data_IF_184974840434
#
_entry.id   IF_184974840434
#
_cell.length_a   1.000
_cell.length_b   1.000
_cell.length_c   1.000
_cell.angle_alpha   90.00
_cell.angle_beta   90.00
_cell.angle_gamma   90.00
#
_symmetry.space_group_name_H-M   'P 1'
#
loop_
_entity.id
_entity.type
_entity.pdbx_description
1 polymer ?
#
# COMPACT_ATOMS: atom_id res chain seq x y z
N UNK A 1 -19.38 11.23 -9.03
CA UNK A 1 -19.43 10.02 -8.70
C UNK A 1 -18.75 9.18 -9.39
N UNK A 2 -18.56 7.94 -9.23
CA UNK A 2 -17.41 7.33 -9.56
C UNK A 2 -17.45 5.44 -9.75
N UNK A 3 -17.05 5.18 -10.25
CA UNK A 3 -17.20 3.35 -9.76
C UNK A 3 -15.29 3.42 -9.87
N UNK A 4 -14.62 2.06 -9.14
CA UNK A 4 -13.51 2.22 -9.45
C UNK A 4 -13.92 0.89 -9.33
N UNK A 5 -13.26 0.13 -10.51
CA UNK A 5 -12.60 -1.68 -11.10
C UNK A 5 -11.24 -2.06 -10.84
N UNK A 6 -10.52 -2.58 -10.07
CA UNK A 6 -9.44 -3.11 -9.64
C UNK A 6 -8.73 -3.82 -10.59
N UNK A 7 -7.74 -4.05 -11.25
CA UNK A 7 -7.68 -5.19 -11.74
C UNK A 7 -5.82 -5.63 -11.23
N UNK A 8 -5.46 -7.17 -11.90
CA UNK A 8 -4.19 -7.45 -10.94
C UNK A 8 -3.26 -6.98 -12.20
N UNK A 9 -3.57 -7.54 -13.48
CA UNK A 9 -2.98 -7.45 -14.79
C UNK A 9 -3.64 -7.16 -15.80
N UNK A 10 -3.36 -6.70 -16.85
CA UNK A 10 -3.89 -6.89 -18.50
C UNK A 10 -3.76 -8.33 -18.89
N UNK A 11 -3.00 -9.23 -18.45
CA UNK A 11 -3.43 -10.67 -18.80
C UNK A 11 -4.61 -11.83 -17.89
N UNK A 12 -5.35 -12.16 -18.32
CA UNK A 12 -6.13 -13.37 -17.71
C UNK A 12 -5.21 -13.94 -16.65
N UNK A 13 -4.53 -14.63 -17.30
CA UNK A 13 -3.24 -15.49 -16.43
C UNK A 13 -2.83 -14.92 -15.23
N UNK A 14 -2.23 -13.96 -15.11
CA UNK A 14 -1.52 -12.99 -14.50
C UNK A 14 -2.58 -12.18 -13.39
N UNK A 15 -3.54 -11.68 -13.85
CA UNK A 15 -4.58 -11.35 -12.81
C UNK A 15 -5.19 -12.39 -11.87
N UNK A 16 -5.18 -13.37 -12.75
CA UNK A 16 -6.02 -14.56 -11.81
C UNK A 16 -5.53 -15.12 -10.94
N UNK A 17 -4.12 -15.66 -11.38
CA UNK A 17 -2.94 -15.69 -10.67
C UNK A 17 -3.02 -14.62 -9.55
N UNK A 18 -2.91 -13.96 -9.26
CA UNK A 18 -2.86 -12.61 -8.14
C UNK A 18 -4.11 -12.39 -7.39
N UNK A 19 -4.94 -12.84 -8.20
CA UNK A 19 -6.12 -12.22 -7.64
C UNK A 19 -6.51 -13.68 -6.27
N UNK A 20 -5.84 -14.91 -6.71
CA UNK A 20 -6.15 -15.61 -6.33
C UNK A 20 -7.55 -16.38 -6.61
N UNK A 21 -8.03 -15.64 -7.50
CA UNK A 21 -9.77 -16.22 -8.39
C UNK A 21 -9.62 -16.32 -9.69
N UNK A 22 -10.78 -16.56 -10.23
CA UNK A 22 -10.63 -16.18 -11.82
C UNK A 22 -11.95 -15.12 -12.15
N UNK A 23 -11.31 -14.07 -12.02
CA UNK A 23 -12.26 -13.09 -11.79
C UNK A 23 -11.99 -11.87 -13.21
N UNK A 24 -10.87 -12.11 -13.99
CA UNK A 24 -10.70 -11.34 -15.44
C UNK A 24 -12.14 -11.62 -16.33
N UNK A 25 -12.48 -12.25 -16.58
CA UNK A 25 -13.63 -12.30 -17.81
C UNK A 25 -14.68 -11.72 -16.71
N UNK A 26 -15.28 -12.04 -15.68
CA UNK A 26 -16.17 -11.03 -14.74
C UNK A 26 -15.75 -9.41 -14.80
N UNK A 27 -14.48 -9.24 -14.38
CA UNK A 27 -14.17 -7.74 -14.81
C UNK A 27 -14.77 -6.67 -15.94
N UNK A 28 -14.14 -7.95 -16.99
CA UNK A 28 -14.26 -7.08 -18.36
C UNK A 28 -15.83 -7.16 -18.56
N UNK A 29 -16.61 -7.78 -18.29
CA UNK A 29 -18.39 -7.48 -18.18
C UNK A 29 -18.58 -6.69 -17.33
N UNK A 30 -18.18 -6.08 -16.10
CA UNK A 30 -18.55 -5.46 -15.26
C UNK A 30 -17.95 -4.08 -15.71
N UNK A 31 -16.73 -3.87 -16.27
CA UNK A 31 -16.24 -2.76 -17.06
C UNK A 31 -17.48 -2.05 -17.88
N UNK A 32 -17.59 -2.61 -18.98
CA UNK A 32 -18.56 -2.74 -19.87
C UNK A 32 -20.01 -2.57 -19.54
N UNK A 33 -20.64 -3.32 -18.50
CA UNK A 33 -21.64 -2.37 -17.89
C UNK A 33 -21.55 -1.27 -17.38
N UNK A 34 -20.44 -0.24 -16.36
CA UNK A 34 -19.86 0.30 -16.15
C UNK A 34 -20.44 1.55 -17.08
N UNK A 35 -19.40 1.32 -18.55
CA UNK A 35 -19.75 2.17 -19.29
C UNK A 35 -20.63 2.41 -20.23
N UNK A 36 -22.02 1.25 -20.13
CA UNK A 36 -23.37 0.88 -20.60
C UNK A 36 -24.15 2.26 -19.65
N UNK A 37 -23.64 1.93 -18.67
CA UNK A 37 -24.76 2.85 -17.79
C UNK A 37 -23.92 4.15 -17.50
N UNK A 38 -23.31 4.56 -18.48
CA UNK A 38 -23.07 6.01 -18.00
C UNK A 38 -21.90 6.43 -16.91
N UNK A 39 -21.59 5.70 -16.12
CA UNK A 39 -20.59 5.67 -14.61
C UNK A 39 -19.16 6.17 -15.82
N UNK A 40 -18.82 7.12 -14.99
CA UNK A 40 -17.15 7.83 -14.94
C UNK A 40 -16.41 6.19 -14.31
N UNK A 41 -15.69 5.75 -14.98
CA UNK A 41 -14.36 4.52 -14.50
C UNK A 41 -13.41 4.81 -14.29
N UNK A 42 -12.45 4.20 -13.07
CA UNK A 42 -11.58 4.45 -12.62
C UNK A 42 -10.62 3.10 -12.90
N UNK A 43 -10.26 2.81 -13.30
CA UNK A 43 -9.24 1.80 -13.56
C UNK A 43 -8.36 1.67 -12.10
N UNK A 44 -8.31 0.40 -11.19
CA UNK A 44 -6.97 1.07 -10.72
C UNK A 44 -6.49 -0.72 -10.85
N UNK A 45 -4.80 -0.45 -10.95
CA UNK A 45 -4.05 -1.73 -10.68
C UNK A 45 -3.09 -1.29 -9.71
N UNK A 46 -2.44 -2.85 -8.84
CA UNK A 46 -1.66 -2.43 -8.03
C UNK A 46 -0.47 -3.15 -8.35
N UNK A 47 0.67 -2.22 -8.46
CA UNK A 47 1.64 -2.44 -9.16
C UNK A 47 2.65 -3.33 -8.27
N UNK A 48 3.41 -3.77 -9.00
CA UNK A 48 4.60 -5.19 -8.32
C UNK A 48 5.71 -5.25 -9.26
N UNK A 49 6.41 -6.23 -8.72
CA UNK A 49 7.75 -6.61 -9.87
C UNK A 49 7.19 -7.56 -10.73
N UNK A 50 5.89 -8.34 -10.87
CA UNK A 50 5.25 -8.87 -11.56
C UNK A 50 4.74 -8.43 -12.98
N UNK A 51 4.18 -7.51 -12.68
CA UNK A 51 3.19 -6.56 -13.57
C UNK A 51 3.94 -5.34 -14.15
N UNK A 52 4.71 -4.66 -13.25
CA UNK A 52 4.96 -3.60 -13.68
C UNK A 52 5.93 -3.80 -15.13
N UNK A 53 5.94 -4.94 -15.58
CA UNK A 53 6.50 -4.90 -16.93
C UNK A 53 5.59 -4.68 -17.61
N UNK A 54 4.59 -4.95 -17.73
CA UNK A 54 3.16 -4.97 -18.22
C UNK A 54 2.40 -3.48 -18.30
N UNK A 55 2.79 -2.57 -17.43
CA UNK A 55 2.46 -1.41 -17.78
C UNK A 55 1.43 -0.49 -18.83
N UNK A 56 2.84 -0.50 -20.25
CA UNK A 56 1.99 -0.70 -20.79
C UNK A 56 0.03 -1.06 -21.77
N UNK A 57 0.61 -2.22 -21.45
CA UNK A 57 -0.56 -3.37 -22.00
C UNK A 57 -1.69 -3.02 -20.51
N UNK A 58 -1.14 -2.57 -19.40
CA UNK A 58 -2.20 -2.35 -18.02
C UNK A 58 -2.65 -0.83 -18.93
N UNK A 59 -2.26 0.13 -19.12
CA UNK A 59 -2.63 1.19 -19.87
C UNK A 59 -3.53 1.23 -21.23
N UNK A 60 -3.30 0.35 -21.88
CA UNK A 60 -3.93 -0.05 -22.98
C UNK A 60 -5.30 -0.48 -22.74
N UNK A 61 -5.40 -1.58 -22.05
CA UNK A 61 -6.59 -2.19 -21.29
C UNK A 61 -7.26 -0.88 -21.08
N UNK A 62 -6.68 -0.36 -20.01
CA UNK A 62 -8.04 0.63 -19.52
C UNK A 62 -8.30 1.54 -20.80
N UNK A 63 -7.36 2.20 -21.95
CA UNK A 63 -8.44 3.17 -22.90
C UNK A 63 -8.97 2.36 -23.79
N UNK A 64 -9.02 0.73 -23.97
CA UNK A 64 -9.83 0.23 -24.56
C UNK A 64 -11.16 0.32 -24.17
N UNK A 65 -11.38 -0.06 -22.52
CA UNK A 65 -12.16 -0.18 -21.47
C UNK A 65 -13.02 1.07 -21.51
N UNK A 66 -12.30 2.42 -21.79
CA UNK A 66 -12.75 3.59 -21.83
C UNK A 66 -12.55 4.53 -20.36
N UNK A 67 -11.71 3.91 -19.70
CA UNK A 67 -11.67 4.32 -18.56
C UNK A 67 -11.28 6.11 -18.43
N UNK A 68 -11.80 6.72 -17.68
CA UNK A 68 -11.52 8.25 -17.68
C UNK A 68 -10.05 8.67 -16.72
N UNK A 69 -9.85 7.17 -15.38
CA UNK A 69 -9.19 7.50 -14.33
C UNK A 69 -8.25 5.87 -14.47
N UNK A 70 -6.88 5.60 -14.74
CA UNK A 70 -6.04 5.04 -14.13
C UNK A 70 -5.48 4.83 -13.34
N UNK A 71 -5.49 4.43 -12.34
CA UNK A 71 -4.60 5.02 -10.94
C UNK A 71 -3.58 3.23 -10.88
N UNK A 72 -2.22 3.71 -11.21
CA UNK A 72 -1.27 2.44 -11.28
C UNK A 72 -0.65 2.77 -9.84
N UNK A 73 -0.74 2.33 -8.58
CA UNK A 73 -0.15 2.41 -7.47
C UNK A 73 0.38 0.96 -7.22
N UNK A 74 1.90 1.71 -6.95
CA UNK A 74 2.67 0.91 -6.28
C UNK A 74 2.51 0.11 -5.23
N UNK A 75 2.93 -1.22 -4.66
CA UNK A 75 2.42 -2.00 -3.46
C UNK A 75 3.15 -0.86 -2.32
N UNK A 76 2.34 -0.94 -1.36
CA UNK A 76 2.92 -0.59 -0.41
C UNK A 76 3.03 -1.79 0.56
N UNK A 77 4.04 -1.76 1.66
CA UNK A 77 4.50 -2.84 2.19
C UNK A 77 4.08 -2.97 3.64
N UNK A 78 2.98 -3.58 3.62
CA UNK A 78 2.25 -3.65 5.09
C UNK A 78 1.70 -5.40 5.36
N UNK A 79 1.37 -5.68 6.12
CA UNK A 79 0.71 -7.15 6.25
C UNK A 79 0.69 -8.07 5.60
N UNK A 80 0.02 -8.77 4.44
CA UNK A 80 0.85 -9.23 3.26
C UNK A 80 1.31 -9.00 2.66
N UNK A 81 1.46 -7.67 2.41
CA UNK A 81 2.51 -7.44 1.43
C UNK A 81 3.93 -6.60 1.67
N UNK A 82 4.14 -6.90 3.40
CA UNK A 82 5.30 -6.98 3.84
C UNK A 82 6.14 -8.32 3.96
N UNK A 83 4.85 -9.06 3.95
CA UNK A 83 5.28 -10.71 4.46
C UNK A 83 6.09 -11.27 3.09
N UNK A 84 5.26 -10.53 2.06
CA UNK A 84 5.68 -11.24 0.13
C UNK A 84 6.62 -9.99 -0.22
N UNK A 85 7.05 -9.12 0.96
CA UNK A 85 7.72 -8.43 0.08
C UNK A 85 9.25 -8.30 -0.88
N UNK A 86 10.12 -9.42 -0.61
CA UNK A 86 11.16 -10.36 -1.43
C UNK A 86 10.26 -10.43 -2.51
N UNK A 87 9.32 -10.97 -2.83
CA UNK A 87 8.55 -11.53 -4.12
C UNK A 87 8.27 -9.92 -4.87
N UNK A 88 7.28 -9.80 -3.94
CA UNK A 88 6.81 -8.19 -4.76
C UNK A 88 7.66 -6.86 -4.96
N UNK A 89 8.87 -6.87 -4.58
CA UNK A 89 9.31 -5.44 -4.57
C UNK A 89 10.14 -5.43 -5.76
N UNK A 90 9.53 -4.02 -6.69
CA UNK A 90 10.43 -4.04 -8.08
C UNK A 90 11.84 -3.81 -7.90
N UNK A 91 12.50 -3.53 -8.67
CA UNK A 91 13.71 -2.87 -9.00
C UNK A 91 13.71 -1.55 -9.13
N UNK A 92 14.73 -0.38 -9.25
CA UNK A 92 14.58 0.91 -9.29
C UNK A 92 14.96 0.88 -10.66
N UNK A 93 15.21 -0.36 -11.38
CA UNK A 93 14.99 0.10 -12.89
C UNK A 93 13.93 0.02 -13.40
N UNK A 94 13.07 -1.49 -12.92
CA UNK A 94 11.90 -2.08 -13.47
C UNK A 94 10.89 -0.24 -12.96
N UNK A 95 11.00 -0.08 -11.95
CA UNK A 95 10.15 1.42 -11.89
C UNK A 95 10.40 2.20 -12.63
N UNK A 96 11.55 3.02 -12.93
CA UNK A 96 12.09 3.79 -13.87
C UNK A 96 11.35 3.64 -15.22
N UNK A 97 12.00 2.38 -15.75
CA UNK A 97 11.62 1.51 -17.01
C UNK A 97 9.70 2.34 -17.56
N UNK A 98 8.59 1.70 -15.80
CA UNK A 98 7.13 2.04 -15.89
C UNK A 98 7.18 3.77 -15.97
N UNK A 99 7.54 4.31 -15.37
CA UNK A 99 7.57 5.34 -15.07
C UNK A 99 8.13 6.46 -16.76
N UNK A 100 9.54 6.01 -17.43
CA UNK A 100 9.19 6.18 -19.16
C UNK A 100 7.76 6.23 -19.79
N UNK A 101 7.13 5.12 -19.90
CA UNK A 101 6.67 4.46 -20.29
C UNK A 101 5.11 5.03 -19.47
N UNK A 102 4.92 5.65 -18.56
CA UNK A 102 4.12 5.99 -18.36
C UNK A 102 4.17 8.23 -18.71
N UNK A 103 4.80 8.30 -18.62
CA UNK A 103 5.20 9.72 -19.36
C UNK A 103 4.89 9.85 -21.01
N UNK A 104 5.53 9.01 -21.42
CA UNK A 104 4.77 8.83 -22.77
C UNK A 104 3.92 8.52 -23.20
N UNK A 105 3.32 8.21 -22.17
CA UNK A 105 1.31 7.68 -22.62
C UNK A 105 1.01 9.04 -22.15
N UNK A 106 1.13 9.68 -21.29
CA UNK A 106 1.01 10.85 -20.84
C UNK A 106 0.42 11.94 -21.83
N UNK A 107 1.95 12.30 -22.40
CA UNK A 107 2.05 12.93 -23.17
C UNK A 107 1.68 12.68 -25.00
N UNK A 108 1.29 11.54 -25.17
CA UNK A 108 0.56 10.69 -26.44
C UNK A 108 -1.56 10.86 -26.38
N UNK A 109 -1.78 10.34 -24.95
CA UNK A 109 -2.87 9.91 -24.64
C UNK A 109 -4.22 11.35 -24.37
N UNK A 110 -3.06 12.46 -23.68
CA UNK A 110 -3.78 13.73 -23.89
C UNK A 110 -5.35 13.69 -22.47
N UNK A 111 -6.09 14.33 -22.69
CA UNK A 111 -7.43 13.86 -22.10
C UNK A 111 -8.08 13.05 -22.16
N UNK A 112 -7.60 11.61 -22.78
CA UNK A 112 -8.83 10.54 -23.25
C UNK A 112 -8.76 9.88 -21.66
N UNK A 113 -7.61 9.76 -21.04
CA UNK A 113 -7.83 9.14 -19.62
C UNK A 113 -6.33 9.63 -18.72
N UNK A 114 -6.92 9.99 -17.58
CA UNK A 114 -5.76 10.43 -16.60
C UNK A 114 -5.42 9.64 -15.59
N UNK A 115 -3.66 9.11 -16.19
CA UNK A 115 -2.82 8.69 -15.55
C UNK A 115 -2.12 9.04 -14.30
N UNK A 116 -2.93 8.66 -13.06
CA UNK A 116 -1.99 8.47 -11.37
C UNK A 116 -0.71 7.14 -11.39
N UNK A 117 0.31 7.66 -11.39
CA UNK A 117 1.39 6.91 -11.13
C UNK A 117 1.73 7.22 -9.66
N UNK A 118 1.74 6.17 -8.79
CA UNK A 118 2.54 6.75 -7.50
C UNK A 118 3.78 5.38 -7.22
N UNK A 119 4.91 6.17 -7.27
CA UNK A 119 6.33 6.20 -6.32
C UNK A 119 6.23 4.57 -5.17
N UNK A 120 6.34 3.27 -5.11
CA UNK A 120 7.00 3.16 -3.71
C UNK A 120 7.30 4.24 -2.57
N UNK A 121 7.28 3.99 -1.77
CA UNK A 121 7.71 4.98 -0.59
C UNK A 121 9.30 4.60 -0.30
N UNK A 122 9.35 3.51 -0.33
CA UNK A 122 10.82 2.94 -0.15
C UNK A 122 11.86 3.14 -1.30
N UNK A 123 11.24 4.03 -2.62
CA UNK A 123 12.19 4.46 -3.37
C UNK A 123 12.64 5.63 -3.54
N UNK A 124 11.50 6.79 -2.38
CA UNK A 124 11.78 7.99 -2.13
C UNK A 124 13.24 8.42 -1.30
N UNK A 125 13.83 9.49 -0.81
CA UNK A 125 14.44 9.63 -0.43
C UNK A 125 13.76 10.54 0.90
N UNK A 126 12.12 10.86 0.80
CA UNK A 126 11.68 12.00 1.82
C UNK A 126 9.91 10.98 2.13
N UNK A 127 9.51 10.92 3.11
CA UNK A 127 8.72 10.22 3.15
C UNK A 127 7.30 10.56 3.31
N UNK A 128 6.46 10.70 2.41
CA UNK A 128 4.79 10.95 2.38
C UNK A 128 4.22 11.27 3.37
N UNK A 129 3.80 12.24 3.72
CA UNK A 129 2.90 13.13 4.52
C UNK A 129 1.38 11.92 4.68
N UNK A 130 1.68 11.27 6.18
CA UNK A 130 0.55 10.35 6.65
C UNK A 130 -0.57 10.47 6.41
N UNK A 131 -1.50 10.37 5.14
CA UNK A 131 -3.24 10.90 5.40
C UNK A 131 -3.20 12.24 5.61
N UNK A 132 -2.19 13.24 4.71
CA UNK A 132 -2.28 14.42 4.99
C UNK A 132 -2.02 14.82 6.35
N UNK A 133 -1.64 14.17 7.43
CA UNK A 133 -1.47 14.69 8.32
C UNK A 133 -2.52 13.53 9.58
N UNK A 134 -1.93 12.43 10.33
CA UNK A 134 -2.80 12.05 11.22
C UNK A 134 -4.12 12.67 11.78
N UNK A 135 -4.43 11.81 11.94
CA UNK A 135 -6.05 12.61 11.98
C UNK A 135 -6.52 13.92 12.08
N UNK A 136 -5.74 14.33 11.02
CA UNK A 136 -6.06 15.81 10.36
C UNK A 136 -7.02 16.11 9.01
N UNK A 137 -7.57 14.91 8.13
CA UNK A 137 -8.11 15.33 7.05
C UNK A 137 -9.10 13.61 6.74
N UNK A 138 -8.59 12.37 6.88
CA UNK A 138 -8.96 11.42 6.90
C UNK A 138 -9.84 10.76 8.25
N UNK A 139 -10.92 9.88 8.05
CA UNK A 139 -11.33 9.13 8.85
C UNK A 139 -12.09 7.45 8.03
N UNK A 140 -12.10 6.37 8.23
CA UNK A 140 -12.36 5.43 7.71
C UNK A 140 -13.21 4.86 8.33
N UNK A 141 -14.00 4.03 8.49
CA UNK A 141 -15.07 3.29 9.50
C UNK A 141 -14.84 1.91 9.27
N UNK A 142 -14.32 1.13 9.39
CA UNK A 142 -13.63 -0.64 9.25
C UNK A 142 -15.18 -1.25 9.90
N UNK A 143 -15.14 -2.56 8.57
CA UNK A 143 -16.61 -3.18 9.10
C UNK A 143 -17.32 -3.80 10.22
N UNK A 144 -16.23 -3.62 11.80
CA UNK A 144 -17.00 -3.80 13.06
C UNK A 144 -17.25 -2.24 13.37
N UNK A 145 -17.23 -1.40 12.81
CA UNK A 145 -17.33 0.21 13.50
C UNK A 145 -16.26 0.67 13.86
N UNK A 146 -15.09 0.13 13.77
CA UNK A 146 -14.09 0.87 14.32
C UNK A 146 -13.36 1.80 13.54
N UNK A 147 -13.50 3.17 14.29
CA UNK A 147 -12.58 4.32 13.43
C UNK A 147 -11.32 4.52 13.41
N UNK A 148 -10.93 4.49 12.33
CA UNK A 148 -9.24 4.63 11.98
C UNK A 148 -8.89 5.76 11.31
N UNK A 149 -8.09 6.35 11.93
CA UNK A 149 -7.16 7.77 11.48
C UNK A 149 -5.96 7.20 9.99
N UNK A 150 -6.04 6.08 9.80
CA UNK A 150 -5.19 5.47 8.61
C UNK A 150 -6.28 4.02 8.13
N UNK A 151 -6.23 3.45 6.86
CA UNK A 151 -6.62 2.52 6.76
C UNK A 151 -5.45 1.07 7.78
N UNK A 152 -3.81 1.11 7.96
CA UNK A 152 -3.32 0.50 8.23
C UNK A 152 -2.79 0.70 10.11
N UNK A 153 -3.84 1.90 10.38
CA UNK A 153 -3.90 2.09 11.81
C UNK A 153 -3.60 0.68 12.86
N UNK A 154 -4.50 0.02 12.84
CA UNK A 154 -5.05 -0.82 14.02
C UNK A 154 -3.64 -1.74 13.64
N UNK A 155 -2.29 -1.55 12.49
CA UNK A 155 -1.13 -2.33 12.55
C UNK A 155 -0.01 -1.43 14.04
N UNK A 156 -0.60 -0.95 14.73
CA UNK A 156 0.51 0.23 15.71
C UNK A 156 -0.08 -0.67 17.15
N UNK A 157 0.88 -0.89 18.15
CA UNK A 157 0.22 -1.30 19.35
C UNK A 157 -0.23 0.10 20.40
N UNK A 158 -1.09 -0.21 21.57
CA UNK A 158 -1.19 0.45 22.54
C UNK A 158 -2.31 1.60 21.57
N UNK A 159 -2.54 1.83 20.84
CA UNK A 159 -3.84 2.69 20.51
C UNK A 159 -5.30 1.39 20.78
N UNK A 160 -6.31 1.89 21.55
CA UNK A 160 -7.62 1.65 20.95
C UNK A 160 -8.77 2.10 19.95
N UNK A 161 -8.52 1.96 19.40
CA UNK A 161 -9.61 2.63 18.04
C UNK A 161 -11.07 3.16 18.74
N UNK A 162 -11.86 3.57 18.73
CA UNK A 162 -13.15 3.78 19.27
C UNK A 162 -14.09 3.76 18.42
N UNK A 163 -15.38 3.15 18.87
CA UNK A 163 -16.18 2.60 17.86
C UNK A 163 -17.18 3.54 17.57
N UNK A 164 -18.13 3.62 16.65
CA UNK A 164 -19.11 4.65 15.83
C UNK A 164 -20.56 4.19 16.52
N UNK A 165 -20.41 3.05 17.00
CA UNK A 165 -21.64 2.62 17.93
C UNK A 165 -21.37 2.68 18.83
N UNK A 166 -20.62 3.25 19.49
CA UNK A 166 -20.35 3.85 21.14
C UNK A 166 -20.46 5.45 21.10
N UNK A 167 -19.47 6.15 20.34
CA UNK A 167 -19.46 7.16 20.65
C UNK A 167 -19.76 7.93 19.40
N UNK A 168 -19.83 8.85 19.12
CA UNK A 168 -20.01 10.26 18.01
C UNK A 168 -18.71 10.22 17.49
N UNK A 169 -18.98 10.75 15.66
CA UNK A 169 -18.32 11.28 15.40
C UNK A 169 -17.01 12.41 16.41
N UNK A 170 -17.58 13.34 16.63
CA UNK A 170 -17.46 14.74 17.40
C UNK A 170 -16.31 14.05 18.20
N UNK A 171 -16.65 13.64 18.76
CA UNK A 171 -15.95 12.58 19.90
C UNK A 171 -14.40 11.96 19.69
N UNK A 172 -14.81 10.98 18.71
CA UNK A 172 -13.70 10.37 17.66
C UNK A 172 -12.75 10.91 17.24
N UNK A 173 -13.39 11.87 16.39
CA UNK A 173 -12.55 13.22 15.87
C UNK A 173 -11.57 13.80 17.13
N UNK A 174 -12.11 14.46 18.06
CA UNK A 174 -11.80 15.76 18.76
C UNK A 174 -10.95 14.71 20.06
N UNK A 175 -11.44 14.16 20.86
CA UNK A 175 -11.25 13.43 22.11
C UNK A 175 -10.48 12.13 22.25
N UNK A 176 -10.36 11.36 21.19
CA UNK A 176 -9.76 10.21 21.12
C UNK A 176 -8.14 10.17 21.29
N UNK A 177 -7.70 9.32 22.02
CA UNK A 177 -6.18 9.40 22.17
C UNK A 177 -5.82 8.76 20.52
N UNK A 178 -6.74 7.51 19.98
CA UNK A 178 -6.06 6.98 18.16
C UNK A 178 -6.08 8.35 17.49
N UNK A 179 -6.87 9.26 17.51
CA UNK A 179 -6.70 10.55 16.47
C UNK A 179 -5.79 12.14 16.99
N UNK A 180 -5.46 11.93 18.12
CA UNK A 180 -5.01 12.66 19.01
C UNK A 180 -3.51 12.10 18.83
N UNK A 181 -3.44 11.11 18.93
CA UNK A 181 -1.69 10.63 19.22
C UNK A 181 -0.32 10.65 18.52
N UNK A 182 -0.84 11.00 17.26
CA UNK A 182 0.28 11.46 16.38
C UNK A 182 -0.31 13.33 15.37
N UNK A 183 -1.21 13.18 16.23
CA UNK A 183 -1.85 15.00 15.81
C UNK A 183 -0.33 15.83 15.89
N UNK A 184 -0.50 17.25 15.28
CA UNK A 184 0.47 17.93 15.49
C UNK A 184 1.77 17.61 15.42
N UNK A 185 2.92 18.03 16.41
CA UNK A 185 4.36 17.96 15.77
C UNK A 185 4.67 17.52 17.25
N UNK A 186 4.05 17.77 18.18
CA UNK A 186 4.87 17.77 19.67
C UNK A 186 4.94 16.22 20.40
N UNK A 187 4.63 15.48 19.48
CA UNK A 187 4.60 13.76 19.65
C UNK A 187 6.16 13.86 19.13
N UNK A 188 6.97 14.36 18.53
CA UNK A 188 7.70 13.66 17.06
C UNK A 188 8.93 13.79 18.51
N UNK A 189 9.91 12.69 17.61
CA UNK A 189 11.66 12.83 18.69
C UNK A 189 12.32 13.34 17.45
N UNK A 190 13.56 13.57 17.81
CA UNK A 190 14.87 13.88 17.44
C UNK A 190 14.93 12.75 15.55
N UNK A 191 15.33 12.99 14.51
CA UNK A 191 15.56 14.31 14.31
C UNK A 191 14.59 14.98 13.75
N UNK A 192 12.81 14.96 14.09
CA UNK A 192 11.97 15.24 13.54
C UNK A 192 11.71 16.48 14.09
N UNK A 193 11.66 16.56 15.47
CA UNK A 193 11.30 17.81 16.14
C UNK A 193 11.88 19.18 15.48
N UNK A 194 13.23 19.02 15.55
CA UNK A 194 14.15 19.85 14.86
C UNK A 194 13.89 20.52 13.57
N UNK A 195 13.79 19.30 12.63
CA UNK A 195 13.51 19.52 11.38
C UNK A 195 12.88 20.49 10.47
N UNK A 196 13.16 21.26 9.81
CA UNK A 196 12.61 22.30 8.98
C UNK A 196 11.49 21.86 8.30
N UNK A 197 11.87 20.60 7.73
CA UNK A 197 10.80 19.77 6.91
C UNK A 197 9.78 19.14 7.55
N UNK A 198 9.17 18.93 8.88
CA UNK A 198 8.36 18.73 9.63
C UNK A 198 7.06 18.99 9.47
N UNK A 199 6.79 20.39 8.39
CA UNK A 199 5.32 20.66 8.24
C UNK A 199 4.97 20.50 6.52
N UNK A 200 6.14 19.42 6.01
CA UNK A 200 5.95 19.29 4.88
C UNK A 200 5.27 17.65 4.95
N UNK A 201 6.19 16.98 5.70
CA UNK A 201 6.05 15.23 5.79
C UNK A 201 5.49 14.63 7.19
N UNK A 202 5.44 15.71 8.12
CA UNK A 202 4.70 15.18 9.33
C UNK A 202 5.83 14.00 9.95
N UNK A 203 6.37 13.93 9.58
CA UNK A 203 7.14 12.66 9.96
C UNK A 203 7.36 11.56 9.80
N UNK A 204 6.53 11.72 8.31
CA UNK A 204 6.08 10.11 7.23
C UNK A 204 5.57 9.19 7.86
N UNK A 205 5.07 7.96 7.70
CA UNK A 205 3.74 7.04 7.61
C UNK A 205 4.70 6.65 9.11
N UNK A 206 3.35 6.56 10.21
CA UNK A 206 3.72 6.01 11.61
C UNK A 206 3.76 4.59 11.91
N UNK A 207 2.93 3.94 10.94
CA UNK A 207 2.75 2.51 10.54
C UNK A 207 4.09 1.92 10.04
N UNK A 208 4.68 2.57 9.15
CA UNK A 208 6.26 2.17 8.50
C UNK A 208 7.30 2.44 9.49
N UNK A 209 7.11 3.76 10.33
CA UNK A 209 8.25 3.43 11.15
C UNK A 209 8.26 1.95 12.15
N UNK A 210 6.69 2.53 12.80
CA UNK A 210 7.07 1.37 13.73
C UNK A 210 7.16 0.05 12.84
N UNK A 211 6.53 -0.76 12.10
CA UNK A 211 7.08 -2.07 11.21
C UNK A 211 8.66 -2.09 10.86
N UNK A 212 9.44 -0.92 10.78
CA UNK A 212 10.62 -1.24 10.46
C UNK A 212 11.88 -1.32 11.62
N UNK A 213 11.44 0.24 12.80
CA UNK A 213 11.62 0.25 14.04
C UNK A 213 11.47 -0.40 15.02
N UNK A 214 10.10 -1.01 15.13
CA UNK A 214 9.82 -1.16 16.64
C UNK A 214 8.83 0.03 17.50
N UNK A 215 8.87 1.40 17.09
CA UNK A 215 8.88 2.15 17.72
C UNK A 215 8.10 3.72 16.59
N UNK A 216 6.14 3.91 16.81
CA UNK A 216 5.85 4.67 15.73
C UNK A 216 6.22 6.15 15.78
N UNK A 217 6.61 6.56 16.82
CA UNK A 217 7.16 8.05 16.94
C UNK A 217 8.87 8.14 16.97
N UNK A 218 9.10 6.85 15.75
CA UNK A 218 10.62 7.19 15.31
C UNK A 218 10.50 7.86 13.86
N UNK A 219 11.77 8.25 13.42
CA UNK A 219 11.28 9.29 11.94
C UNK A 219 11.35 8.18 11.11
N UNK A 220 10.39 8.34 9.93
CA UNK A 220 9.97 6.97 8.90
C UNK A 220 11.41 6.95 8.36
N UNK A 221 11.78 5.36 8.59
CA UNK A 221 12.81 5.07 7.95
C UNK A 221 13.27 5.68 6.31
N UNK A 222 12.08 5.85 5.37
CA UNK A 222 12.10 6.22 4.34
C UNK A 222 12.93 7.59 3.84
N UNK A 223 12.60 8.89 5.07
CA UNK A 223 13.68 9.87 5.80
C UNK A 223 15.28 9.56 5.44
N UNK A 224 16.02 10.06 4.45
CA UNK A 224 17.62 10.11 4.77
C UNK A 224 18.00 10.73 5.58
N UNK A 225 17.52 11.61 6.52
CA UNK A 225 17.89 11.90 7.78
C UNK A 225 17.39 10.97 8.85
N UNK A 226 16.38 10.08 8.82
CA UNK A 226 16.65 8.94 9.54
C UNK A 226 17.41 8.47 9.86
N UNK A 227 18.07 8.29 11.45
CA UNK A 227 19.13 7.01 11.89
C UNK A 227 18.85 5.28 11.38
N UNK A 228 17.41 5.18 11.11
CA UNK A 228 16.73 4.33 10.71
C UNK A 228 16.90 3.97 9.29
N UNK A 229 17.50 4.83 8.79
CA UNK A 229 17.14 4.52 7.44
C UNK A 229 17.80 3.53 6.19
N UNK A 230 19.06 3.27 6.95
CA UNK A 230 19.38 1.79 6.43
C UNK A 230 18.68 0.17 6.27
N UNK A 231 17.93 0.85 7.33
CA UNK A 231 16.58 -0.31 7.30
C UNK A 231 16.23 -0.65 6.10
N UNK A 232 15.43 0.50 5.08
CA UNK A 232 14.82 0.80 4.12
C UNK A 232 15.94 0.23 2.82
N UNK A 233 17.40 1.09 2.88
CA UNK A 233 18.40 0.61 2.13
C UNK A 233 18.43 -0.98 1.74
N UNK A 234 18.24 -1.37 2.97
CA UNK A 234 19.00 -2.72 2.90
C UNK A 234 17.73 -3.96 2.68
N UNK A 235 16.73 -3.12 2.65
CA UNK A 235 15.05 -4.00 1.77
C UNK A 235 15.08 -3.67 0.16
N UNK A 236 16.04 -2.91 0.20
CA UNK A 236 15.69 -2.55 -1.59
C UNK A 236 16.99 -2.74 -2.26
N UNK A 237 17.77 -2.95 -1.47
CA UNK A 237 19.21 -4.17 -1.94
C UNK A 237 18.69 -5.42 -2.31
N UNK A 238 18.07 -6.16 -0.86
CA UNK A 238 17.51 -7.36 -1.19
C UNK A 238 16.89 -7.72 -2.31
N UNK A 239 15.99 -7.36 -2.40
CA UNK A 239 15.13 -7.18 -3.54
C UNK A 239 16.03 -6.90 -4.72
N UNK A 240 16.83 -6.15 -5.20
CA UNK A 240 17.34 -5.88 -6.52
C UNK A 240 18.46 -7.21 -6.63
N UNK A 241 18.96 -7.68 -5.61
CA UNK A 241 19.50 -9.25 -5.85
C UNK A 241 18.66 -10.16 -6.31
N UNK A 242 17.60 -10.38 -6.19
CA UNK A 242 16.58 -11.07 -6.84
C UNK A 242 16.31 -11.23 -7.61
N UNK A 243 16.62 -11.69 -8.97
CA UNK A 243 16.32 -12.35 -10.55
C UNK A 243 14.97 -11.53 -10.49
N UNK A 244 15.09 -10.93 -11.64
CA UNK A 244 13.41 -10.06 -11.83
C UNK A 244 12.82 -11.73 -12.74
N UNK A 245 12.17 -12.06 -12.03
CA UNK A 245 11.41 -13.52 -12.85
C UNK A 245 9.94 -13.55 -13.47
N UNK A 246 9.94 -14.72 -14.77
CA UNK A 246 8.93 -14.35 -15.27
C UNK A 246 7.97 -15.20 -14.16
N UNK A 247 6.69 -15.06 -14.27
CA UNK A 247 5.38 -16.20 -13.64
C UNK A 247 5.80 -17.62 -13.64
N UNK A 248 6.51 -18.27 -14.10
CA UNK A 248 6.98 -20.21 -14.14
C UNK A 248 8.15 -19.85 -13.26
N UNK A 249 7.23 -20.60 -12.33
CA UNK A 249 7.69 -21.45 -10.95
C UNK A 249 8.95 -22.15 -11.29
N UNK A 250 10.25 -21.72 -10.78
CA UNK A 250 11.17 -23.15 -10.88
C UNK A 250 10.85 -23.58 -9.17
N UNK A 251 10.59 -24.94 -9.14
CA UNK A 251 10.32 -25.55 -7.90
C UNK A 251 11.07 -25.07 -6.79
N UNK A 252 11.83 -24.48 -6.69
CA UNK A 252 12.79 -24.05 -4.92
C UNK A 252 12.28 -22.15 -5.62
N UNK A 253 11.65 -22.16 -5.80
CA UNK A 253 11.38 -20.57 -5.36
C UNK A 253 10.31 -20.67 -4.16
N UNK A 254 10.39 -19.51 -3.09
CA UNK A 254 9.50 -19.37 -2.30
C UNK A 254 7.97 -18.73 -3.08
N UNK A 255 7.38 -19.39 -2.62
CA UNK A 255 5.85 -19.19 -3.06
C UNK A 255 4.97 -18.02 -2.65
N UNK A 256 4.74 -16.84 -3.76
CA UNK A 256 3.78 -15.70 -2.62
C UNK A 256 2.74 -16.84 -1.71
N UNK A 257 2.89 -15.71 -0.45
CA UNK A 257 1.91 -16.07 0.43
C UNK A 257 0.39 -15.87 0.46
N UNK A 258 -0.37 -16.28 0.09
CA UNK A 258 -1.61 -15.69 -0.24
C UNK A 258 -2.81 -16.35 1.51
N UNK A 259 -3.30 -15.09 1.41
CA UNK A 259 -4.56 -15.06 2.38
C UNK A 259 -5.25 -16.48 1.95
N UNK A 260 -5.80 -17.08 2.87
CA UNK A 260 -6.47 -18.28 3.38
C UNK A 260 -7.11 -18.17 4.56
N UNK A 261 -8.38 -18.85 4.15
CA UNK A 261 -9.15 -19.69 6.35
C UNK A 261 -8.22 -20.08 7.32
N UNK A 262 -6.94 -20.75 6.85
CA UNK A 262 -6.39 -20.83 8.18
C UNK A 262 -5.01 -20.19 8.52
N UNK A 263 -4.70 -19.19 7.83
CA UNK A 263 -3.55 -18.10 8.04
C UNK A 263 -4.61 -16.75 8.12
N UNK A 264 -5.59 -16.29 7.93
CA UNK A 264 -6.51 -15.35 8.37
C UNK A 264 -6.90 -14.88 9.96
N UNK A 265 -7.49 -17.00 10.30
CA UNK A 265 -7.95 -16.41 11.71
C UNK A 265 -7.03 -16.33 12.47
N UNK A 266 -5.90 -16.60 12.58
CA UNK A 266 -4.43 -16.00 13.53
C UNK A 266 -4.57 -14.29 13.82
N UNK A 267 -4.57 -13.59 12.26
CA UNK A 267 -4.37 -12.09 12.46
C UNK A 267 -6.19 -11.42 12.90
N UNK A 268 -7.16 -12.45 13.16
CA UNK A 268 -8.19 -11.89 14.12
C UNK A 268 -8.46 -12.27 15.06
N UNK A 269 -7.57 -13.13 16.06
CA UNK A 269 -7.60 -13.97 16.86
C UNK A 269 -7.03 -13.12 18.22
N UNK A 270 -6.91 -11.85 18.40
CA UNK A 270 -6.66 -11.37 19.40
C UNK A 270 -7.93 -10.63 20.49
N UNK A 271 -8.47 -11.00 21.36
CA UNK A 271 -9.44 -10.40 22.23
C UNK A 271 -8.99 -9.27 22.52
N UNK A 272 -7.94 -8.24 22.76
CA UNK A 272 -7.21 -7.29 23.46
C UNK A 272 -6.87 -6.10 22.16
N UNK A 273 -7.03 -6.85 20.97
CA UNK A 273 -6.57 -5.85 19.36
C UNK A 273 -5.37 -5.69 19.42
N UNK A 274 -4.26 -6.38 20.19
CA UNK A 274 -2.99 -6.69 20.03
C UNK A 274 -3.09 -8.05 18.76
N UNK A 275 -2.45 -7.59 17.64
CA UNK A 275 -2.09 -8.69 16.49
C UNK A 275 -0.80 -9.27 17.21
N UNK A 276 -1.19 -10.53 17.58
CA UNK A 276 -0.08 -11.45 18.26
C UNK A 276 1.18 -12.07 16.85
N UNK A 277 0.79 -11.49 16.16
CA UNK A 277 1.40 -11.82 15.04
C UNK A 277 2.71 -10.99 14.58
N UNK A 278 2.59 -9.67 15.07
CA UNK A 278 3.86 -8.66 14.90
C UNK A 278 5.49 -9.34 14.93
N UNK A 279 5.35 -10.03 15.63
CA UNK A 279 6.22 -11.26 16.04
C UNK A 279 6.04 -12.27 14.85
N UNK A 280 5.16 -12.84 14.52
CA UNK A 280 5.68 -13.98 13.52
C UNK A 280 5.11 -13.97 11.94
N UNK A 281 5.21 -12.32 11.89
CA UNK A 281 5.67 -11.94 10.52
C UNK A 281 6.74 -11.81 10.19
N UNK A 282 7.72 -11.30 11.08
CA UNK A 282 9.39 -11.21 11.22
C UNK A 282 9.56 -12.75 11.36
N UNK A 283 9.07 -13.71 11.90
CA UNK A 283 9.46 -15.19 12.33
C UNK A 283 9.16 -15.75 11.04
N UNK A 284 8.23 -15.47 10.33
CA UNK A 284 8.13 -16.29 8.81
C UNK A 284 9.08 -16.02 7.90
N UNK A 285 9.78 -14.88 8.03
CA UNK A 285 10.80 -14.62 7.56
C UNK A 285 12.08 -15.58 7.64
N UNK A 286 12.07 -16.05 8.39
CA UNK A 286 13.03 -16.22 9.60
C UNK A 286 12.95 -17.93 9.99
N UNK A 287 12.40 -18.68 9.26
CA UNK A 287 12.39 -20.04 9.18
C UNK A 287 13.03 -20.91 8.31
N UNK A 288 14.06 -21.13 7.80
CA UNK A 288 15.05 -21.35 7.33
C UNK A 288 16.68 -20.89 7.91
N UNK A 289 16.83 -21.73 8.91
CA UNK A 289 18.43 -22.11 9.35
C UNK A 289 18.19 -23.74 8.82
#
# INVERSE_FOLDING_TARGET
>A
DHIQLSFQDSTQELNDFLSSTRTFDLKNRVAKSIKAHGFPMVLNCVLHRYNLPHVDKIIDMALAMGAEYLELANTQYYGWAHANRAQLMPTAEQLKEAEAVVERYRSEIGHRCKIFFVVPDYFETRPKKCMNGWGSVFLGIAPDGAALPCHTARSLPGLTFPNVKQSSIREIWYDSDAFNRFRGFDWMKEPCRSCEEKTIDAGGCRCQAYLLTGDPANADPVCDKSPHHEAVINVVRKAAAQPAQPVQREPDEQPILFRNDSNSRRLAASPDGRNPDHRNVTDLAGVHK
#
